data_IF_501481759091
#
_entry.id   IF_501481759091
#
_cell.length_a   1.000
_cell.length_b   1.000
_cell.length_c   1.000
_cell.angle_alpha   90.00
_cell.angle_beta   90.00
_cell.angle_gamma   90.00
#
_symmetry.space_group_name_H-M   'P 1'
#
loop_
_entity.id
_entity.type
_entity.pdbx_description
1 polymer ?
#
# COMPACT_ATOMS: atom_id res chain seq x y z
N UNK A 1 -2.80 47.15 -2.94
CA UNK A 1 -1.57 46.28 -2.11
C UNK A 1 -0.14 47.16 -1.82
N UNK A 2 0.48 47.85 -1.11
CA UNK A 2 2.17 47.99 -1.37
C UNK A 2 2.89 47.15 -1.14
N UNK A 3 4.03 47.31 -1.54
CA UNK A 3 5.28 46.64 -1.60
C UNK A 3 5.35 45.88 -0.23
N UNK A 4 5.22 46.65 0.86
CA UNK A 4 5.43 46.34 1.87
C UNK A 4 4.23 44.76 2.61
N UNK A 5 3.34 45.55 2.29
CA UNK A 5 2.06 44.45 2.59
C UNK A 5 2.10 42.93 1.47
N UNK A 6 2.41 43.34 0.26
CA UNK A 6 3.24 42.27 -0.66
C UNK A 6 3.92 41.07 -0.28
N UNK A 7 5.32 41.97 0.39
CA UNK A 7 6.07 40.75 0.93
C UNK A 7 5.96 39.88 2.45
N UNK A 8 4.77 40.80 2.83
CA UNK A 8 4.45 40.14 4.23
C UNK A 8 3.53 38.85 3.77
N UNK A 9 2.69 39.09 2.24
CA UNK A 9 1.81 38.02 2.34
C UNK A 9 2.66 36.87 1.49
N UNK A 10 3.67 36.96 0.70
CA UNK A 10 4.41 36.36 -0.01
C UNK A 10 4.17 34.94 0.13
N UNK A 11 5.19 34.40 1.50
CA UNK A 11 4.76 32.73 2.32
C UNK A 11 3.56 32.51 2.09
N UNK A 12 2.31 33.39 2.43
CA UNK A 12 1.09 32.16 2.18
C UNK A 12 0.78 32.27 0.60
N UNK A 13 1.06 33.11 -0.33
CA UNK A 13 0.65 33.20 -1.36
C UNK A 13 1.46 32.07 -1.97
N UNK A 14 2.74 31.60 -1.98
CA UNK A 14 3.47 30.89 -2.05
C UNK A 14 2.68 29.44 -1.77
N UNK A 15 2.28 28.96 -0.45
CA UNK A 15 2.00 27.76 0.62
C UNK A 15 0.01 28.13 0.06
N UNK A 16 -0.53 28.73 -1.16
CA UNK A 16 -1.96 28.76 -1.57
C UNK A 16 -2.78 28.84 -0.41
N UNK A 17 -2.36 29.73 0.97
CA UNK A 17 -2.70 30.08 1.98
C UNK A 17 -3.90 30.85 1.94
N UNK A 18 -3.85 31.99 1.14
CA UNK A 18 -4.55 33.24 0.80
C UNK A 18 -6.09 32.80 0.16
N UNK A 19 -6.84 33.85 0.87
CA UNK A 19 -8.11 33.63 0.03
C UNK A 19 -7.93 34.37 -1.35
N UNK A 20 -8.82 34.07 -2.10
CA UNK A 20 -8.85 34.07 -3.69
C UNK A 20 -8.94 35.83 -3.66
N UNK A 21 -9.79 36.81 -2.82
CA UNK A 21 -9.42 38.35 -3.02
C UNK A 21 -8.09 38.70 -3.21
N UNK A 22 -7.10 38.36 -1.77
CA UNK A 22 -5.80 38.47 -1.66
C UNK A 22 -4.69 37.95 -2.63
N UNK A 23 -5.02 36.54 -2.97
CA UNK A 23 -3.82 35.94 -3.85
C UNK A 23 -4.29 37.22 -5.35
N UNK A 24 -5.61 37.32 -5.77
CA UNK A 24 -5.77 38.13 -6.90
C UNK A 24 -4.72 39.35 -7.23
N UNK A 25 -4.87 40.34 -5.49
CA UNK A 25 -4.30 41.30 -5.24
C UNK A 25 -2.63 41.65 -5.56
N UNK A 26 -2.08 40.28 -4.71
CA UNK A 26 -0.60 40.06 -4.79
C UNK A 26 0.04 39.76 -6.34
N UNK A 27 -0.99 38.73 -6.69
CA UNK A 27 -0.89 37.74 -8.31
C UNK A 27 -0.64 39.70 -9.45
N UNK A 28 -1.42 40.82 -9.27
CA UNK A 28 -1.40 42.15 -10.07
C UNK A 28 -0.63 42.87 -9.61
N UNK A 29 0.11 42.54 -7.93
CA UNK A 29 1.27 43.64 -8.19
C UNK A 29 2.51 42.95 -8.28
N UNK A 30 2.81 41.76 -8.50
CA UNK A 30 3.93 41.14 -8.60
C UNK A 30 3.74 40.89 -10.36
N UNK A 31 3.03 41.34 -11.16
CA UNK A 31 3.02 41.43 -12.55
C UNK A 31 3.33 42.79 -13.10
N UNK A 32 3.34 43.89 -11.91
CA UNK A 32 4.04 45.52 -12.32
C UNK A 32 5.22 45.68 -11.29
N UNK A 33 5.36 45.08 -11.00
CA UNK A 33 6.75 45.26 -9.47
C UNK A 33 7.87 44.58 -9.36
N UNK A 34 9.00 44.53 -10.23
CA UNK A 34 10.24 43.85 -10.25
C UNK A 34 10.92 43.65 -9.29
N UNK A 35 10.73 44.41 -8.38
CA UNK A 35 11.57 44.22 -6.51
C UNK A 35 10.46 43.11 -5.90
N UNK A 36 9.42 42.86 -6.00
CA UNK A 36 8.22 42.12 -5.27
C UNK A 36 8.39 40.76 -6.46
N UNK A 37 8.58 40.48 -7.28
CA UNK A 37 8.36 39.40 -8.76
C UNK A 37 9.76 39.05 -7.90
N UNK A 38 11.03 39.81 -7.71
CA UNK A 38 12.37 39.32 -7.42
C UNK A 38 12.36 38.61 -6.08
N UNK A 39 11.73 39.59 -5.03
CA UNK A 39 11.77 38.94 -3.51
C UNK A 39 10.98 37.63 -3.85
N UNK A 40 10.25 37.28 -4.42
CA UNK A 40 9.09 35.97 -4.75
C UNK A 40 10.40 34.92 -4.92
N UNK A 41 11.01 35.27 -6.35
CA UNK A 41 12.08 34.46 -6.48
C UNK A 41 12.62 33.59 -6.08
N UNK A 42 13.13 34.93 -4.86
CA UNK A 42 14.12 34.70 -3.64
C UNK A 42 13.55 33.67 -2.79
N UNK A 43 12.17 33.59 -2.37
CA UNK A 43 11.49 32.83 -1.46
C UNK A 43 11.19 31.92 -2.08
N UNK A 44 11.14 31.75 -3.34
CA UNK A 44 10.70 29.96 -3.92
C UNK A 44 12.28 29.43 -4.11
N UNK A 45 12.93 29.85 -4.17
CA UNK A 45 14.18 29.22 -4.20
C UNK A 45 14.99 28.59 -3.02
N UNK A 46 14.64 29.49 -1.78
CA UNK A 46 14.92 29.82 -0.20
C UNK A 46 13.99 28.21 -0.22
N UNK A 47 12.31 28.37 -0.53
CA UNK A 47 11.66 27.26 -0.19
C UNK A 47 11.97 25.58 -0.95
N UNK A 48 12.47 25.71 -1.71
CA UNK A 48 13.48 24.60 -2.93
C UNK A 48 14.54 23.69 -2.32
N UNK A 49 15.43 24.84 -1.39
CA UNK A 49 16.83 24.60 -0.82
C UNK A 49 17.04 24.01 0.47
N UNK A 50 15.39 24.38 0.88
CA UNK A 50 14.83 24.10 2.46
C UNK A 50 14.09 22.87 2.20
N UNK A 51 13.35 22.20 1.49
CA UNK A 51 12.80 20.98 1.05
C UNK A 51 13.61 19.97 0.74
N UNK A 52 15.04 20.44 -0.04
CA UNK A 52 15.99 19.53 -0.41
C UNK A 52 17.21 19.43 0.97
N UNK A 53 17.54 20.13 1.13
CA UNK A 53 18.44 20.06 2.75
C UNK A 53 18.07 19.54 3.99
N UNK A 54 16.26 19.82 4.33
CA UNK A 54 15.76 19.50 5.88
C UNK A 54 15.03 17.96 5.32
N UNK A 55 15.35 17.60 3.92
CA UNK A 55 14.36 15.94 4.39
C UNK A 55 13.07 16.24 3.83
N UNK A 56 12.14 15.19 3.89
CA UNK A 56 10.67 15.26 4.33
C UNK A 56 10.88 14.18 5.72
N UNK A 57 10.56 15.57 6.76
CA UNK A 57 10.98 14.62 8.40
C UNK A 57 9.47 14.27 7.66
N UNK A 58 9.00 12.68 8.23
CA UNK A 58 8.11 11.83 7.99
C UNK A 58 7.46 12.86 9.89
N UNK A 59 6.11 13.13 9.74
CA UNK A 59 5.61 13.00 10.24
C UNK A 59 5.20 11.97 11.73
N UNK A 60 5.18 12.04 13.04
CA UNK A 60 5.24 11.10 14.03
C UNK A 60 3.87 10.32 13.89
N UNK A 61 3.70 9.12 13.75
CA UNK A 61 2.76 7.88 13.31
C UNK A 61 1.28 8.72 14.53
N UNK A 62 1.94 9.37 15.26
CA UNK A 62 0.67 9.39 16.55
C UNK A 62 -0.16 10.96 15.93
N UNK A 63 0.60 11.28 15.43
CA UNK A 63 0.29 12.94 14.61
C UNK A 63 -1.04 12.33 13.48
N UNK A 64 -0.15 11.75 12.54
CA UNK A 64 -1.05 10.86 11.47
C UNK A 64 -2.03 10.50 11.75
N UNK A 65 -2.31 9.17 12.95
CA UNK A 65 -3.93 8.86 13.46
C UNK A 65 -4.43 10.06 14.32
N UNK A 66 -4.06 10.83 14.59
CA UNK A 66 -4.90 12.22 15.13
C UNK A 66 -5.70 13.20 13.96
N UNK A 67 -4.89 13.54 12.79
CA UNK A 67 -5.52 13.77 12.05
C UNK A 67 -6.49 13.16 10.96
N UNK A 68 -6.38 11.49 10.71
CA UNK A 68 -7.00 10.79 10.40
C UNK A 68 -8.51 10.50 10.81
N UNK A 69 -8.43 10.78 12.00
CA UNK A 69 -9.38 10.40 13.31
C UNK A 69 -9.99 11.41 13.27
N UNK A 70 -10.02 13.13 13.38
CA UNK A 70 -10.61 14.09 12.95
C UNK A 70 -11.49 14.27 11.81
N UNK A 71 -10.87 14.30 10.58
CA UNK A 71 -10.74 13.86 9.28
C UNK A 71 -12.25 13.06 9.37
N UNK A 72 -13.08 12.24 9.65
CA UNK A 72 -13.74 11.13 10.31
C UNK A 72 -13.56 9.98 8.92
N UNK A 73 -12.50 9.62 9.02
CA UNK A 73 -12.08 8.47 7.25
C UNK A 73 -11.61 7.41 8.29
N UNK A 74 -12.33 7.36 9.44
CA UNK A 74 -11.94 6.20 10.32
C UNK A 74 -12.05 5.02 9.83
N UNK A 75 -13.56 4.67 9.41
CA UNK A 75 -13.92 3.58 8.18
C UNK A 75 -13.23 3.76 7.11
N UNK A 76 -12.59 4.30 6.69
CA UNK A 76 -11.78 3.77 5.34
C UNK A 76 -10.25 3.46 5.70
N UNK A 77 -9.75 3.84 6.98
CA UNK A 77 -8.45 3.17 7.39
C UNK A 77 -8.27 2.20 7.66
N UNK A 78 -7.00 1.09 7.63
CA UNK A 78 -7.10 0.01 8.65
C UNK A 78 -5.20 -0.30 8.61
N UNK A 79 -5.14 -0.97 10.01
CA UNK A 79 -3.96 -1.13 10.50
C UNK A 79 -3.45 -2.06 9.29
N UNK A 80 -2.28 -1.99 9.02
CA UNK A 80 -1.89 -3.34 7.93
C UNK A 80 -1.59 -4.57 8.26
N UNK A 81 -0.75 -4.13 9.81
CA UNK A 81 -0.15 -5.01 10.49
C UNK A 81 1.18 -5.09 10.19
N UNK A 82 1.54 -4.21 9.45
CA UNK A 82 3.21 -4.70 8.47
C UNK A 82 3.56 -2.90 9.22
N UNK A 83 4.87 -3.16 9.90
CA UNK A 83 5.68 -2.34 10.57
C UNK A 83 5.70 -1.30 9.64
N UNK A 84 6.37 -1.00 8.48
CA UNK A 84 6.67 -0.66 7.69
C UNK A 84 5.44 0.56 7.01
N UNK A 85 4.47 0.20 7.38
CA UNK A 85 3.41 0.23 6.95
C UNK A 85 2.12 0.66 7.35
N UNK A 86 2.00 1.44 8.40
CA UNK A 86 1.11 1.00 9.42
C UNK A 86 -0.49 1.27 9.59
N UNK A 87 -0.59 2.40 8.87
CA UNK A 87 -1.81 2.22 8.31
C UNK A 87 -2.10 2.73 6.67
N UNK A 88 -3.39 1.90 6.17
CA UNK A 88 -3.66 1.17 4.74
C UNK A 88 -5.02 2.29 5.10
N UNK A 89 -5.70 2.56 3.30
CA UNK A 89 -7.09 2.58 2.79
C UNK A 89 -7.23 1.27 2.45
N UNK A 90 -8.59 0.74 2.65
CA UNK A 90 -9.29 0.26 1.75
C UNK A 90 -8.86 -0.03 0.72
N UNK A 91 -9.28 -0.94 -0.23
CA UNK A 91 -8.45 -1.07 -1.62
C UNK A 91 -7.33 -0.92 -2.31
N UNK A 92 -6.12 -1.03 -0.59
CA UNK A 92 -4.70 -1.04 -0.72
C UNK A 92 -4.45 -2.75 -1.87
N UNK A 93 -4.02 -2.14 -2.53
CA UNK A 93 -2.82 -4.02 -3.25
C UNK A 93 -1.14 -3.40 -2.85
N UNK A 94 -0.26 -4.24 -2.60
CA UNK A 94 0.71 -4.15 -1.94
C UNK A 94 1.54 -5.60 -2.39
N UNK A 95 2.88 -5.26 -3.07
CA UNK A 95 4.02 -5.95 -3.18
C UNK A 95 4.91 -6.59 -2.01
N UNK A 96 5.28 -7.44 -1.17
CA UNK A 96 6.31 -8.15 -0.47
C UNK A 96 7.55 -8.73 -1.80
N UNK A 97 8.67 -8.41 -1.89
CA UNK A 97 9.85 -9.22 -2.35
C UNK A 97 10.81 -9.15 -1.16
N UNK A 98 10.71 -10.98 -0.97
CA UNK A 98 11.82 -11.26 0.33
C UNK A 98 12.22 -12.29 -0.70
N UNK A 99 13.93 -12.50 0.34
CA UNK A 99 14.67 -13.62 -0.19
C UNK A 99 14.41 -14.84 0.05
N UNK A 100 14.16 -14.90 1.22
CA UNK A 100 14.11 -16.30 2.30
C UNK A 100 12.95 -17.11 2.53
N UNK A 101 12.57 -17.94 2.70
CA UNK A 101 10.93 -18.25 2.99
C UNK A 101 10.77 -17.51 4.62
N UNK A 102 11.95 -17.89 5.53
CA UNK A 102 11.72 -17.22 6.87
C UNK A 102 11.27 -15.73 6.74
N UNK A 103 11.36 -14.88 5.28
CA UNK A 103 11.08 -13.48 5.57
C UNK A 103 9.52 -13.58 5.17
N UNK A 104 9.18 -14.40 4.76
CA UNK A 104 7.32 -14.09 4.13
C UNK A 104 6.80 -14.11 5.71
N UNK A 105 7.05 -15.32 6.97
CA UNK A 105 6.31 -14.91 7.67
C UNK A 105 6.08 -13.53 8.71
N UNK A 106 7.22 -13.17 8.22
CA UNK A 106 7.85 -11.64 9.21
C UNK A 106 6.46 -10.25 8.90
N UNK A 107 6.04 -10.62 7.79
CA UNK A 107 5.08 -9.70 7.24
C UNK A 107 3.56 -9.98 7.25
N UNK A 108 3.48 -11.12 6.42
CA UNK A 108 2.43 -11.90 6.39
C UNK A 108 1.27 -12.58 7.67
N UNK A 109 2.29 -12.64 8.99
CA UNK A 109 1.79 -12.93 10.14
C UNK A 109 1.04 -11.89 10.97
N UNK A 110 1.87 -10.40 11.02
CA UNK A 110 0.85 -9.60 11.60
C UNK A 110 0.06 -8.82 10.88
N UNK A 111 0.07 -9.30 9.35
CA UNK A 111 -1.01 -8.67 8.22
C UNK A 111 -2.06 -9.57 8.52
N UNK A 112 -1.85 -10.81 8.83
CA UNK A 112 -3.31 -11.60 8.82
C UNK A 112 -3.91 -11.33 10.74
N UNK A 113 -3.23 -11.65 11.01
CA UNK A 113 -3.26 -11.16 12.88
C UNK A 113 -4.58 -10.18 12.70
N UNK A 114 -3.84 -9.00 12.42
CA UNK A 114 -4.90 -7.78 12.40
C UNK A 114 -5.83 -7.80 11.52
N UNK A 115 -5.74 -8.54 10.88
CA UNK A 115 -7.57 -9.06 9.64
C UNK A 115 -8.35 -9.32 10.35
N UNK A 116 -7.90 -10.65 11.20
CA UNK A 116 -8.50 -11.57 12.17
C UNK A 116 -9.16 -10.67 13.28
N UNK A 117 -8.45 -9.78 13.86
CA UNK A 117 -8.93 -8.99 15.39
C UNK A 117 -9.97 -7.79 14.57
N UNK A 118 -9.90 -7.60 13.43
CA UNK A 118 -10.29 -6.29 12.75
C UNK A 118 -11.83 -6.91 12.48
N UNK A 119 -11.92 -8.24 12.48
CA UNK A 119 -13.27 -8.84 12.04
C UNK A 119 -13.14 -8.74 10.37
N UNK A 120 -12.08 -9.17 9.78
CA UNK A 120 -12.07 -9.39 8.31
C UNK A 120 -11.88 -11.30 7.73
N UNK A 121 -12.56 -11.60 6.62
CA UNK A 121 -12.06 -12.54 6.54
C UNK A 121 -10.95 -12.58 5.63
N UNK A 122 -9.90 -13.70 6.20
CA UNK A 122 -8.75 -13.77 6.04
C UNK A 122 -8.39 -14.82 4.94
N UNK A 123 -7.59 -14.78 3.76
CA UNK A 123 -7.37 -15.76 3.28
C UNK A 123 -5.47 -15.73 2.84
N UNK A 124 -5.15 -16.70 3.31
CA UNK A 124 -3.53 -17.29 2.58
C UNK A 124 -3.18 -17.98 1.43
N UNK A 125 -2.91 -17.63 0.67
CA UNK A 125 -2.54 -18.45 -0.54
C UNK A 125 -0.60 -18.94 -0.55
N UNK A 126 -0.67 -19.87 -0.02
CA UNK A 126 0.39 -20.57 0.18
C UNK A 126 1.27 -21.24 -1.28
N UNK A 127 2.56 -21.53 -0.87
CA UNK A 127 3.27 -21.91 -2.30
C UNK A 127 5.04 -22.10 -1.81
N UNK A 128 5.81 -21.56 -1.82
CA UNK A 128 7.24 -22.45 -1.46
C UNK A 128 7.07 -22.46 0.03
N UNK A 129 6.20 -21.43 1.02
CA UNK A 129 5.68 -21.47 2.32
C UNK A 129 4.15 -23.34 2.49
N UNK A 130 4.47 -23.78 3.42
CA UNK A 130 3.39 -24.81 3.15
C UNK A 130 2.59 -23.94 4.15
N UNK A 131 1.33 -24.88 3.64
CA UNK A 131 -0.32 -24.22 4.90
C UNK A 131 0.36 -24.58 6.70
N UNK A 132 1.07 -26.14 6.37
CA UNK A 132 1.16 -26.02 7.80
C UNK A 132 2.44 -25.63 8.41
N UNK A 133 3.30 -24.77 7.68
CA UNK A 133 4.04 -23.25 8.32
C UNK A 133 3.82 -22.50 8.52
N UNK A 134 2.59 -22.02 7.85
CA UNK A 134 2.06 -21.05 7.54
C UNK A 134 0.65 -20.81 9.21
N UNK A 135 0.34 -22.33 9.30
CA UNK A 135 -0.46 -22.37 10.26
C UNK A 135 0.77 -22.06 11.70
N UNK A 136 1.78 -22.58 11.67
CA UNK A 136 2.55 -22.48 12.85
C UNK A 136 3.58 -21.36 13.71
N UNK A 137 3.49 -20.82 12.07
CA UNK A 137 3.80 -19.21 12.22
C UNK A 137 2.89 -18.20 13.03
N UNK A 138 1.32 -18.41 12.07
CA UNK A 138 0.02 -17.53 13.03
C UNK A 138 -0.30 -18.09 14.78
N UNK A 139 0.28 -19.33 14.64
CA UNK A 139 -0.12 -19.90 16.09
C UNK A 139 0.69 -19.45 17.26
N UNK A 140 1.80 -19.09 17.01
CA UNK A 140 2.60 -18.47 18.32
C UNK A 140 2.16 -16.88 17.79
N UNK A 141 1.12 -16.40 17.48
CA UNK A 141 1.03 -14.94 17.50
C UNK A 141 -0.19 -15.13 17.95
N UNK A 142 -1.03 -15.62 17.25
CA UNK A 142 -2.56 -15.43 16.97
C UNK A 142 -3.24 -16.54 18.11
N UNK A 143 -3.66 -15.92 19.48
CA UNK A 143 -4.36 -17.09 20.51
C UNK A 143 -5.24 -17.67 19.73
N UNK A 144 -5.41 -19.23 20.29
CA UNK A 144 -6.66 -19.77 19.94
C UNK A 144 -7.19 -19.84 18.15
N UNK A 145 -6.35 -19.67 17.40
CA UNK A 145 -6.34 -19.63 15.54
C UNK A 145 -7.11 -20.52 15.18
N UNK A 146 -7.41 -21.93 15.90
CA UNK A 146 -8.07 -22.85 15.47
C UNK A 146 -9.82 -22.73 15.12
N UNK A 147 -10.21 -21.95 16.31
CA UNK A 147 -11.61 -21.16 15.84
C UNK A 147 -11.66 -19.81 15.11
N UNK A 148 -10.93 -19.27 14.43
CA UNK A 148 -10.30 -18.60 13.61
C UNK A 148 -10.82 -19.63 12.26
N UNK A 149 -9.97 -20.77 12.02
CA UNK A 149 -10.18 -21.29 10.84
C UNK A 149 -11.51 -22.35 11.13
N UNK A 150 -12.40 -22.51 11.76
CA UNK A 150 -13.79 -23.75 12.32
C UNK A 150 -15.06 -22.44 11.87
N UNK A 151 -14.79 -21.14 11.84
CA UNK A 151 -15.44 -20.33 11.19
C UNK A 151 -15.02 -19.73 10.35
N UNK A 152 -14.25 -20.14 9.86
CA UNK A 152 -13.93 -19.85 7.90
C UNK A 152 -13.54 -18.37 8.09
N UNK A 153 -13.33 -17.50 8.96
CA UNK A 153 -12.68 -16.40 9.13
C UNK A 153 -11.04 -16.72 8.44
N UNK A 154 -10.64 -17.40 8.92
CA UNK A 154 -9.05 -17.76 8.09
C UNK A 154 -8.92 -19.15 7.25
N UNK A 155 -8.87 -18.81 6.30
CA UNK A 155 -9.00 -19.94 4.98
C UNK A 155 -7.72 -19.82 4.63
N UNK A 156 -6.77 -21.50 4.25
CA UNK A 156 -5.84 -21.71 3.39
C UNK A 156 -6.30 -22.26 2.16
N UNK A 157 -5.13 -21.62 1.25
CA UNK A 157 -5.24 -22.38 -0.30
C UNK A 157 -4.38 -22.59 -0.61
N UNK A 158 -3.61 -23.70 -1.29
CA UNK A 158 -2.98 -23.97 -2.10
C UNK A 158 -2.44 -23.21 -3.16
N UNK A 159 -1.28 -22.57 -3.80
CA UNK A 159 -1.29 -21.50 -5.33
C UNK A 159 -2.31 -22.84 -6.41
N UNK A 160 -1.73 -23.81 -6.44
CA UNK A 160 -2.25 -25.04 -7.60
C UNK A 160 -3.80 -24.97 -7.35
N UNK A 161 -4.62 -24.86 -6.35
CA UNK A 161 -5.79 -25.09 -6.00
C UNK A 161 -6.39 -23.43 -6.82
N UNK A 162 -5.66 -22.41 -6.03
CA UNK A 162 -6.37 -21.06 -6.51
C UNK A 162 -6.12 -20.27 -7.80
N UNK A 163 -4.74 -20.48 -7.78
CA UNK A 163 -4.29 -19.91 -9.45
C UNK A 163 -4.25 -20.91 -10.69
N UNK A 164 -4.60 -22.16 -10.72
CA UNK A 164 -4.12 -23.00 -11.52
C UNK A 164 -5.07 -24.01 -12.06
N UNK A 165 -5.33 -24.22 -13.05
CA UNK A 165 -6.35 -25.13 -13.84
C UNK A 165 -5.68 -25.85 -14.62
N UNK A 166 -5.87 -27.08 -13.83
CA UNK A 166 -5.09 -28.26 -15.34
C UNK A 166 -3.17 -27.89 -15.18
N UNK A 167 -2.80 -27.26 -14.10
CA UNK A 167 -1.77 -27.57 -14.06
C UNK A 167 -0.84 -26.10 -14.83
N UNK A 168 -2.08 -25.23 -15.42
CA UNK A 168 -1.68 -23.83 -15.99
C UNK A 168 -2.25 -22.86 -15.39
N UNK A 169 -2.03 -21.45 -15.15
CA UNK A 169 -2.42 -20.24 -14.85
C UNK A 169 -3.65 -20.03 -15.28
N UNK A 170 -4.54 -19.54 -14.96
CA UNK A 170 -6.24 -19.42 -14.98
C UNK A 170 -6.88 -17.75 -14.72
N UNK A 171 -6.38 -17.00 -15.11
CA UNK A 171 -6.64 -15.36 -14.88
C UNK A 171 -8.20 -15.78 -14.50
N UNK A 172 -8.92 -16.52 -15.11
CA UNK A 172 -10.53 -15.78 -14.61
C UNK A 172 -11.29 -16.92 -13.83
N UNK A 173 -10.90 -17.82 -13.84
CA UNK A 173 -10.42 -19.04 -12.48
C UNK A 173 -10.70 -18.33 -11.21
N UNK A 174 -9.15 -17.25 -11.12
CA UNK A 174 -8.86 -16.47 -9.95
C UNK A 174 -9.16 -15.40 -9.93
N UNK A 175 -9.90 -14.66 -10.60
CA UNK A 175 -10.69 -13.36 -10.21
C UNK A 175 -12.28 -13.98 -9.76
N UNK A 176 -12.46 -15.04 -10.33
CA UNK A 176 -13.56 -15.85 -10.04
C UNK A 176 -13.82 -15.91 -8.64
N UNK A 177 -12.63 -16.40 -8.38
CA UNK A 177 -12.36 -17.01 -6.93
C UNK A 177 -12.03 -15.94 -5.54
N UNK A 178 -11.66 -14.96 -6.16
CA UNK A 178 -11.32 -13.28 -5.42
C UNK A 178 -12.95 -13.26 -4.84
N UNK A 179 -13.69 -12.73 -6.08
CA UNK A 179 -14.86 -12.11 -6.33
C UNK A 179 -15.86 -13.15 -5.25
N UNK A 180 -15.94 -14.06 -5.39
CA UNK A 180 -16.55 -15.38 -4.74
C UNK A 180 -16.68 -15.41 -3.32
N UNK A 181 -15.29 -14.70 -3.12
CA UNK A 181 -14.41 -14.79 -1.61
C UNK A 181 -14.98 -13.23 -1.02
N UNK A 182 -14.91 -12.43 -1.88
CA UNK A 182 -15.34 -11.08 -1.30
C UNK A 182 -16.86 -11.47 -0.58
N UNK A 183 -17.63 -11.77 -1.57
CA UNK A 183 -19.10 -11.74 -1.22
C UNK A 183 -19.44 -12.96 -0.35
N UNK A 184 -18.73 -14.16 -0.10
CA UNK A 184 -18.73 -14.78 1.47
C UNK A 184 -18.48 -13.97 2.24
N UNK A 185 -17.21 -13.25 2.34
CA UNK A 185 -17.03 -12.12 3.50
C UNK A 185 -17.90 -11.13 3.93
N UNK A 186 -18.59 -10.47 2.69
CA UNK A 186 -20.22 -9.56 3.15
C UNK A 186 -21.29 -10.15 3.81
N UNK A 187 -21.59 -11.75 2.97
CA UNK A 187 -22.34 -12.49 3.58
C UNK A 187 -22.50 -13.21 5.02
N UNK A 188 -21.42 -13.32 5.29
CA UNK A 188 -20.96 -13.72 6.61
C UNK A 188 -20.64 -12.51 7.37
N UNK A 189 -21.10 -11.45 7.39
CA UNK A 189 -20.96 -9.62 8.35
C UNK A 189 -19.41 -9.74 8.92
N UNK A 190 -18.46 -10.13 7.69
CA UNK A 190 -17.50 -9.77 7.97
C UNK A 190 -17.01 -8.07 7.57
N UNK A 191 -15.88 -7.51 8.10
CA UNK A 191 -15.87 -6.14 7.85
C UNK A 191 -15.40 -5.82 6.40
N UNK A 192 -14.84 -6.76 6.48
CA UNK A 192 -13.96 -6.54 4.81
C UNK A 192 -13.24 -8.09 4.10
N UNK A 193 -12.36 -7.79 3.20
CA UNK A 193 -11.38 -9.23 3.18
C UNK A 193 -9.86 -8.77 2.56
N UNK A 194 -9.15 -9.65 2.97
CA UNK A 194 -8.13 -9.50 3.29
C UNK A 194 -7.04 -10.58 2.81
N UNK A 195 -6.55 -10.68 2.16
CA UNK A 195 -5.57 -11.80 1.08
C UNK A 195 -4.14 -11.29 0.51
N UNK A 196 -3.28 -12.67 0.99
CA UNK A 196 -1.74 -12.58 0.38
C UNK A 196 -2.36 -14.10 -0.49
N UNK A 197 -0.92 -13.71 -1.19
CA UNK A 197 -1.10 -14.66 -2.10
C UNK A 197 0.47 -14.60 -2.91
N UNK A 198 1.26 -15.82 -2.15
CA UNK A 198 2.56 -16.25 -3.17
C UNK A 198 2.75 -16.91 -4.64
N UNK A 199 3.76 -16.17 -5.06
CA UNK A 199 3.93 -16.20 -6.73
C UNK A 199 5.14 -17.00 -6.93
N UNK A 200 5.64 -17.24 -5.85
CA UNK A 200 7.04 -18.34 -5.98
C UNK A 200 6.93 -19.21 -7.07
N UNK A 201 5.94 -19.68 -7.20
CA UNK A 201 5.69 -20.32 -8.35
C UNK A 201 5.77 -20.23 -9.93
N UNK A 202 5.21 -18.66 -10.23
CA UNK A 202 5.56 -18.59 -11.51
C UNK A 202 6.55 -18.63 -12.66
N UNK A 203 6.24 -19.21 -13.17
CA UNK A 203 7.27 -18.91 -14.13
C UNK A 203 7.29 -18.27 -15.67
N UNK A 204 8.21 -18.05 -16.38
CA UNK A 204 8.36 -17.22 -17.59
C UNK A 204 7.18 -17.23 -18.18
N UNK A 205 6.35 -18.30 -18.66
CA UNK A 205 5.75 -18.54 -19.64
C UNK A 205 4.14 -18.10 -19.59
N UNK A 206 4.19 -17.63 -17.51
CA UNK A 206 2.79 -17.10 -17.78
C UNK A 206 2.81 -16.06 -16.65
N UNK A 207 4.12 -15.06 -16.94
CA UNK A 207 4.66 -14.09 -16.14
C UNK A 207 3.60 -12.61 -16.81
N UNK A 208 3.33 -12.66 -18.41
CA UNK A 208 2.65 -11.68 -18.83
C UNK A 208 0.88 -11.33 -18.65
N UNK A 209 0.47 -12.78 -18.16
CA UNK A 209 -0.43 -13.12 -18.14
C UNK A 209 -1.12 -13.05 -16.68
N UNK A 210 -0.16 -13.05 -16.04
CA UNK A 210 -0.21 -12.92 -14.46
C UNK A 210 0.17 -11.61 -13.77
N UNK A 211 0.80 -10.90 -14.88
CA UNK A 211 0.87 -9.48 -14.89
C UNK A 211 -0.42 -8.75 -15.47
N UNK A 212 -0.62 -8.96 -16.72
CA UNK A 212 -2.89 -8.72 -16.71
C UNK A 212 -3.35 -8.70 -15.25
N UNK A 213 -3.30 -10.05 -15.05
CA UNK A 213 -4.07 -10.76 -13.62
C UNK A 213 -3.91 -9.50 -12.91
N UNK A 214 -2.37 -9.11 -12.73
CA UNK A 214 -2.00 -8.15 -11.48
C UNK A 214 -2.82 -6.38 -11.47
N UNK A 215 -3.16 -6.66 -12.82
CA UNK A 215 -3.29 -5.06 -13.35
C UNK A 215 -5.22 -5.08 -13.26
N UNK A 216 -6.07 -5.77 -13.41
CA UNK A 216 -7.40 -6.32 -13.09
C UNK A 216 -7.66 -6.24 -11.30
N UNK A 217 -6.76 -6.74 -10.63
CA UNK A 217 -6.87 -7.26 -9.73
C UNK A 217 -6.29 -5.40 -8.47
N UNK A 218 -5.88 -5.12 -9.19
CA UNK A 218 -5.45 -3.62 -8.57
C UNK A 218 -7.14 -3.06 -8.47
N UNK A 219 -7.49 -2.49 -10.18
CA UNK A 219 -8.85 -2.21 -10.02
C UNK A 219 -10.00 -2.63 -9.46
N UNK A 220 -10.18 -3.99 -9.13
CA UNK A 220 -10.81 -4.87 -8.28
C UNK A 220 -10.49 -4.22 -6.97
N UNK A 221 -9.36 -4.23 -6.58
CA UNK A 221 -9.16 -4.32 -5.36
C UNK A 221 -9.28 -2.71 -4.34
N UNK A 222 -9.48 -1.99 -5.52
CA UNK A 222 -9.03 -0.16 -5.25
C UNK A 222 -11.05 -0.10 -5.35
N UNK A 223 -11.84 -0.64 -5.72
CA UNK A 223 -13.25 -0.63 -5.72
C UNK A 223 -14.20 -1.40 -4.67
N UNK A 224 -13.13 -2.23 -3.52
CA UNK A 224 -14.17 -2.98 -2.57
C UNK A 224 -13.15 -2.58 -1.81
N UNK A 225 -13.91 -2.82 -0.18
CA UNK A 225 -13.21 -3.43 0.77
C UNK A 225 -12.70 -4.89 1.24
N UNK A 226 -11.16 -4.44 0.41
CA UNK A 226 -10.09 -5.32 0.28
C UNK A 226 -8.67 -4.97 0.24
N UNK A 227 -7.95 -5.98 0.61
CA UNK A 227 -6.89 -5.68 1.41
C UNK A 227 -6.01 -6.71 0.77
N UNK A 228 -4.96 -6.53 -0.45
CA UNK A 228 -3.91 -7.59 -0.69
C UNK A 228 -2.49 -7.63 -1.28
N UNK A 229 -1.88 -8.76 -0.03
CA UNK A 229 -0.31 -8.48 -0.49
C UNK A 229 -0.12 -9.54 -1.43
N UNK A 230 0.46 -9.07 -2.56
CA UNK A 230 0.90 -10.36 -3.29
C UNK A 230 2.39 -10.35 -2.85
N UNK A 231 3.07 -11.38 -2.82
CA UNK A 231 4.58 -11.69 -2.68
C UNK A 231 5.31 -12.26 -3.11
N UNK A 232 6.32 -12.21 -3.55
CA UNK A 232 7.43 -12.22 -4.69
C UNK A 232 8.51 -12.87 -4.27
N UNK A 233 9.35 -13.87 -4.90
CA UNK A 233 10.53 -14.57 -4.12
C UNK A 233 11.36 -13.28 -5.57
N UNK A 234 12.65 -12.32 -4.77
CA UNK A 234 13.42 -11.64 -5.23
C UNK A 234 14.06 -12.26 -6.46
N UNK A 235 15.16 -13.89 -5.79
CA UNK A 235 15.60 -13.64 -6.58
C UNK A 235 15.48 -15.36 -7.85
N UNK A 236 13.92 -14.89 -8.08
CA UNK A 236 13.38 -15.62 -9.11
C UNK A 236 13.03 -14.37 -9.89
N UNK A 237 13.10 -13.20 -9.50
CA UNK A 237 12.72 -12.14 -10.60
C UNK A 237 13.79 -11.56 -11.19
N UNK A 238 13.54 -11.18 -12.92
CA UNK A 238 14.50 -10.55 -13.58
C UNK A 238 14.44 -8.88 -13.28
N UNK A 239 15.44 -7.79 -13.57
CA UNK A 239 14.90 -6.07 -12.99
C UNK A 239 14.02 -5.86 -13.93
N UNK A 240 13.23 -6.48 -14.89
CA UNK A 240 12.50 -5.76 -15.43
C UNK A 240 10.85 -6.94 -15.15
N UNK A 241 10.82 -7.96 -14.70
CA UNK A 241 9.87 -8.08 -13.45
C UNK A 241 9.97 -7.49 -12.36
N UNK A 242 10.98 -7.18 -11.92
CA UNK A 242 10.69 -6.33 -10.01
C UNK A 242 9.91 -4.41 -10.62
N UNK A 243 10.49 -4.19 -12.01
CA UNK A 243 9.91 -2.89 -12.57
C UNK A 243 8.22 -2.76 -12.62
N UNK A 244 7.97 -4.41 -13.50
CA UNK A 244 6.81 -4.69 -13.56
C UNK A 244 5.75 -4.86 -12.61
N UNK A 245 6.45 -5.66 -11.56
CA UNK A 245 5.65 -5.34 -10.04
C UNK A 245 5.63 -4.16 -9.56
N UNK A 246 6.49 -3.29 -9.49
CA UNK A 246 6.65 -2.29 -8.82
C UNK A 246 5.06 -1.15 -9.39
N UNK A 247 5.69 -1.32 -11.05
CA UNK A 247 4.59 -0.38 -11.53
C UNK A 247 2.61 -0.94 -11.06
N UNK A 248 2.54 -2.19 -11.05
CA UNK A 248 1.23 -2.55 -10.46
C UNK A 248 0.87 -2.49 -9.06
N UNK A 249 1.87 -2.31 -8.18
CA UNK A 249 1.55 -1.99 -6.55
C UNK A 249 1.53 -0.44 -6.18
N UNK A 250 0.67 -0.52 -5.52
CA UNK A 250 0.74 1.26 -4.85
C UNK A 250 1.80 1.09 -3.85
N UNK A 251 2.01 -0.06 -2.89
CA UNK A 251 3.11 -0.35 -1.70
C UNK A 251 4.27 -1.04 -2.34
N UNK A 252 5.29 -0.86 -2.40
CA UNK A 252 6.27 -2.31 -2.13
C UNK A 252 7.01 -2.32 -0.95
N UNK A 253 7.42 -3.56 -0.99
CA UNK A 253 8.14 -3.68 0.51
C UNK A 253 9.37 -4.70 0.06
N UNK A 254 10.16 -4.32 0.62
CA UNK A 254 11.44 -5.39 0.51
C UNK A 254 12.45 -5.14 1.63
N UNK A 255 13.16 -6.32 1.88
CA UNK A 255 14.00 -6.32 2.96
C UNK A 255 15.49 -5.69 2.69
N UNK A 256 15.86 -4.36 3.41
CA UNK A 256 17.06 -3.93 3.20
C UNK A 256 18.13 -4.04 4.54
N UNK A 257 18.86 -4.39 4.56
CA UNK A 257 19.91 -4.37 5.57
C UNK A 257 19.26 -4.93 6.85
N UNK A 258 18.76 -5.89 6.60
CA UNK A 258 17.69 -7.12 7.98
C UNK A 258 16.39 -5.78 8.39
N UNK A 259 15.99 -4.78 7.30
CA UNK A 259 14.78 -4.17 8.19
C UNK A 259 13.96 -4.17 6.87
N UNK A 260 12.47 -3.70 6.81
CA UNK A 260 11.43 -4.08 5.93
C UNK A 260 11.44 -2.57 5.74
N UNK A 261 11.30 -2.10 4.60
CA UNK A 261 11.70 -0.68 3.96
C UNK A 261 10.25 -0.77 2.51
N UNK A 262 9.81 0.72 2.38
CA UNK A 262 8.33 0.87 1.79
C UNK A 262 9.62 1.55 0.70
N UNK A 263 9.39 0.88 -0.70
CA UNK A 263 9.81 1.66 -2.01
C UNK A 263 8.60 2.30 -2.25
N UNK A 264 8.84 3.37 -2.99
CA UNK A 264 7.97 4.04 -3.60
C UNK A 264 8.26 3.86 -5.48
N UNK A 265 7.63 3.34 -6.41
CA UNK A 265 7.69 3.85 -7.41
C UNK A 265 8.58 4.72 -8.21
N UNK A 266 8.32 5.71 -7.74
CA UNK A 266 9.16 7.26 -7.64
C UNK A 266 10.76 7.29 -7.48
N UNK A 267 11.44 6.39 -6.81
CA UNK A 267 13.00 6.20 -6.17
C UNK A 267 13.60 5.36 -7.27
N UNK A 268 13.53 4.79 -8.40
CA UNK A 268 14.23 4.27 -9.97
C UNK A 268 13.84 5.23 -10.76
N UNK A 269 15.20 6.63 -10.40
CA UNK A 269 15.50 7.22 -11.79
C UNK A 269 16.90 7.53 -11.73
#
# INVERSE_FOLDING_TARGET
>A
MVCREVCDCLCFYLDEELDSGKAGEVEMHLRFCPACKREMEIQIALKRLLQRRLGSVAAPDSLWRNVRFELGRAEEYRESGIQALDLILWGTHIAQFYNTKDDVPEILVPYIEKGLEDNELCLWITSEMSEGDARDALSAHVPSLQKYVDRRQLQFFSYKDWYLSEGRFDLQKTLDGASRKYQEALSNGYSGFRVTGEASWLELPDWDSFMEYESILNNFVSSYKALVVCVYKEGKCTTDNIVDVMDRHKYVISKMDDSWQLRRSAEIG
#
